data_IF_234325138512
#
_entry.id   IF_234325138512
#
_cell.length_a   1.000
_cell.length_b   1.000
_cell.length_c   1.000
_cell.angle_alpha   90.00
_cell.angle_beta   90.00
_cell.angle_gamma   90.00
#
_symmetry.space_group_name_H-M   'P 1'
#
loop_
_entity.id
_entity.type
_entity.pdbx_description
1 polymer ?
#
# COMPACT_ATOMS: atom_id res chain seq x y z
N UNK A 1 -6.14 13.71 -28.90
CA UNK A 1 -7.17 13.79 -28.30
C UNK A 1 -6.26 13.43 -26.79
N UNK A 2 -6.26 14.22 -25.79
CA UNK A 2 -5.51 13.93 -24.20
C UNK A 2 -6.62 13.23 -23.87
N UNK A 3 -6.12 11.88 -22.95
CA UNK A 3 -6.95 11.43 -21.89
C UNK A 3 -7.50 12.24 -20.62
N UNK A 4 -8.62 12.45 -20.55
CA UNK A 4 -9.31 13.19 -19.58
C UNK A 4 -8.67 12.82 -18.30
N UNK A 5 -8.38 12.17 -17.64
CA UNK A 5 -7.61 11.37 -16.70
C UNK A 5 -6.07 12.16 -16.72
N UNK A 6 -5.10 11.95 -17.67
CA UNK A 6 -3.85 12.51 -17.84
C UNK A 6 -3.81 13.80 -17.53
N UNK A 7 -4.77 14.34 -18.66
CA UNK A 7 -5.40 15.71 -18.23
C UNK A 7 -5.24 16.58 -16.86
N UNK A 8 -6.05 15.67 -16.38
CA UNK A 8 -6.67 16.19 -15.10
C UNK A 8 -5.23 16.01 -14.15
N UNK A 9 -5.09 14.94 -14.06
CA UNK A 9 -3.55 14.76 -12.93
C UNK A 9 -1.77 15.71 -13.29
N UNK A 10 -2.56 16.21 -14.52
CA UNK A 10 -0.64 17.15 -15.27
C UNK A 10 -1.21 18.40 -14.37
N UNK A 11 -2.40 18.98 -14.45
CA UNK A 11 -3.16 20.54 -14.26
C UNK A 11 -3.44 20.32 -12.65
N UNK A 12 -2.85 19.34 -11.75
CA UNK A 12 -3.14 19.65 -10.21
C UNK A 12 -2.23 20.41 -9.78
N UNK A 13 -2.44 21.85 -8.86
CA UNK A 13 -2.44 22.50 -8.15
C UNK A 13 -1.54 22.06 -6.77
N UNK A 14 -0.33 21.95 -6.48
CA UNK A 14 0.26 21.41 -5.77
C UNK A 14 0.39 20.21 -5.72
N UNK A 15 0.27 19.41 -6.70
CA UNK A 15 0.12 17.80 -6.93
C UNK A 15 -0.62 17.12 -6.11
N UNK A 16 -2.20 17.80 -5.68
CA UNK A 16 -3.26 17.68 -4.73
C UNK A 16 -4.01 16.65 -5.95
N UNK A 17 -4.71 15.77 -5.88
CA UNK A 17 -6.00 14.99 -6.59
C UNK A 17 -6.82 14.47 -5.70
N UNK A 18 -8.04 14.76 -6.28
CA UNK A 18 -9.03 13.92 -5.73
C UNK A 18 -9.92 13.35 -6.99
N UNK A 19 -9.86 11.49 -6.72
CA UNK A 19 -10.85 10.97 -8.06
C UNK A 19 -12.09 10.47 -6.60
N UNK A 20 -13.25 10.58 -7.54
CA UNK A 20 -14.53 9.88 -6.69
C UNK A 20 -14.83 8.78 -7.64
N UNK A 21 -15.72 7.59 -6.98
CA UNK A 21 -16.18 7.06 -7.38
C UNK A 21 -17.26 6.86 -7.34
N UNK A 22 -18.88 6.46 -8.19
CA UNK A 22 -20.29 6.99 -7.73
C UNK A 22 -20.18 5.63 -6.98
N UNK A 23 -21.74 5.67 -6.72
CA UNK A 23 -22.57 4.60 -6.39
C UNK A 23 -21.76 3.16 -6.72
N UNK A 24 -21.74 1.86 -6.24
CA UNK A 24 -22.10 0.51 -6.74
C UNK A 24 -20.81 0.87 -7.92
N UNK A 25 -19.89 2.20 -8.29
CA UNK A 25 -18.56 1.92 -9.16
C UNK A 25 -17.60 0.75 -8.50
N UNK A 26 -17.07 -0.33 -9.06
CA UNK A 26 -16.01 -1.00 -8.36
C UNK A 26 -14.50 -0.43 -9.34
N UNK A 27 -14.87 0.96 -9.79
CA UNK A 27 -13.92 1.46 -10.90
C UNK A 27 -12.00 1.70 -9.91
N UNK A 28 -11.77 0.56 -9.45
CA UNK A 28 -10.52 0.72 -8.58
C UNK A 28 -9.43 0.83 -9.56
N UNK A 29 -9.48 0.45 -11.07
CA UNK A 29 -8.62 0.43 -12.14
C UNK A 29 -8.44 2.03 -12.28
N UNK A 30 -8.90 2.81 -12.17
CA UNK A 30 -8.96 4.37 -12.42
C UNK A 30 -7.65 4.60 -11.62
N UNK A 31 -8.53 4.73 -9.79
CA UNK A 31 -7.09 4.80 -8.56
C UNK A 31 -6.29 4.28 -9.01
N UNK A 32 -5.81 2.96 -9.48
CA UNK A 32 -4.62 2.28 -9.28
C UNK A 32 -4.12 2.81 -10.37
N UNK A 33 -4.43 3.23 -12.06
CA UNK A 33 -3.75 3.80 -12.96
C UNK A 33 -3.49 5.21 -12.22
N UNK A 34 -4.17 5.98 -11.59
CA UNK A 34 -3.40 6.85 -11.11
C UNK A 34 -2.22 7.31 -10.25
N UNK A 35 -2.24 5.78 -9.22
CA UNK A 35 -1.32 5.87 -8.28
C UNK A 35 0.19 5.29 -8.55
N UNK A 36 0.10 4.36 -10.25
CA UNK A 36 0.84 4.29 -11.17
C UNK A 36 1.79 4.90 -11.79
N UNK A 37 0.44 5.90 -12.21
CA UNK A 37 1.55 7.19 -12.63
C UNK A 37 2.03 8.25 -12.22
N UNK A 38 1.32 8.34 -11.02
CA UNK A 38 1.93 8.52 -9.52
C UNK A 38 3.63 8.48 -9.05
N UNK A 39 3.67 7.08 -9.04
CA UNK A 39 4.74 6.30 -9.23
C UNK A 39 6.04 6.47 -10.45
N UNK A 40 5.32 6.63 -11.42
CA UNK A 40 6.63 6.85 -11.92
C UNK A 40 6.76 7.73 -12.81
N UNK A 41 5.94 9.40 -11.92
CA UNK A 41 6.62 10.93 -12.11
C UNK A 41 7.08 10.92 -10.80
N UNK A 42 7.15 10.61 -9.56
CA UNK A 42 7.61 10.88 -8.69
C UNK A 42 8.55 9.89 -7.54
N UNK A 43 8.40 8.68 -8.15
CA UNK A 43 9.23 7.73 -7.48
C UNK A 43 7.98 7.32 -6.15
N UNK A 44 8.96 6.62 -5.13
CA UNK A 44 8.12 5.88 -3.71
C UNK A 44 6.93 6.76 -3.39
N UNK A 45 6.10 5.44 -3.69
CA UNK A 45 4.54 6.32 -2.96
C UNK A 45 4.03 5.44 -2.10
N UNK A 46 4.04 6.12 -1.02
CA UNK A 46 2.96 5.29 0.49
C UNK A 46 1.55 5.46 -0.16
N UNK A 47 1.08 4.03 -0.28
CA UNK A 47 -0.12 3.83 -0.07
C UNK A 47 -0.97 3.63 1.24
N UNK A 48 -2.26 3.92 1.10
CA UNK A 48 -2.93 4.08 2.76
C UNK A 48 -4.47 3.65 2.72
N UNK A 49 -5.52 3.58 3.54
CA UNK A 49 -6.50 3.41 3.76
C UNK A 49 -7.08 3.22 4.60
N UNK A 50 -8.27 2.75 5.63
CA UNK A 50 -8.53 2.79 6.46
C UNK A 50 -8.05 1.65 7.44
N UNK A 51 -8.26 0.47 6.57
CA UNK A 51 -8.26 -0.77 7.37
C UNK A 51 -6.88 -1.65 6.53
N UNK A 52 -6.82 -2.90 7.53
CA UNK A 52 -6.08 -3.62 6.87
C UNK A 52 -6.42 -4.29 5.62
N UNK A 53 -7.62 -5.01 5.55
CA UNK A 53 -8.91 -5.68 4.32
C UNK A 53 -9.23 -5.07 2.78
N UNK A 54 -8.51 -3.30 3.40
CA UNK A 54 -8.76 -2.69 2.54
C UNK A 54 -7.62 -2.98 1.95
N UNK A 55 -6.23 -2.17 2.35
CA UNK A 55 -5.16 -2.09 2.21
C UNK A 55 -5.02 -3.68 1.58
N UNK A 56 -5.64 -4.55 1.75
CA UNK A 56 -4.77 -5.87 1.10
C UNK A 56 -5.55 -6.24 -0.20
N UNK A 57 -6.88 -5.76 -0.25
CA UNK A 57 -7.69 -5.38 -1.38
C UNK A 57 -6.71 -4.53 -2.71
N UNK A 58 -6.59 -3.37 -2.35
CA UNK A 58 -5.92 -2.44 -2.89
C UNK A 58 -4.67 -2.67 -3.00
N UNK A 59 -3.57 -3.16 -2.52
CA UNK A 59 -2.65 -3.82 -2.77
C UNK A 59 -2.02 -4.91 -4.11
N UNK A 60 -3.18 -6.00 -4.11
CA UNK A 60 -3.70 -7.12 -4.64
C UNK A 60 -3.57 -6.12 -6.50
N UNK A 61 -4.51 -5.34 -6.46
CA UNK A 61 -5.06 -4.68 -7.31
C UNK A 61 -3.73 -3.59 -8.09
N UNK A 62 -2.99 -3.39 -7.29
CA UNK A 62 -1.68 -2.45 -7.48
C UNK A 62 -0.84 -3.54 -8.61
N UNK A 63 -0.92 -4.50 -7.86
CA UNK A 63 0.11 -5.64 -8.37
C UNK A 63 -0.26 -6.05 -9.32
N UNK A 64 -1.91 -6.64 -9.97
CA UNK A 64 -2.20 -7.11 -10.77
C UNK A 64 -2.01 -6.08 -12.23
N UNK A 65 -2.69 -5.10 -11.84
CA UNK A 65 -2.79 -3.49 -12.84
C UNK A 65 -1.39 -3.48 -13.23
N UNK A 66 -0.35 -3.07 -12.18
CA UNK A 66 1.25 -2.97 -12.83
C UNK A 66 1.83 -3.86 -13.85
N UNK A 67 1.58 -5.17 -13.11
CA UNK A 67 1.71 -6.59 -14.46
C UNK A 67 0.93 -6.22 -15.89
N UNK A 68 -0.25 -5.97 -15.62
CA UNK A 68 -0.96 -6.10 -16.72
C UNK A 68 -0.41 -4.70 -17.76
N UNK A 69 -0.60 -3.50 -16.93
CA UNK A 69 0.33 -2.48 -17.83
C UNK A 69 2.06 -3.03 -18.43
N UNK A 70 2.39 -3.81 -17.64
CA UNK A 70 4.03 -3.45 -18.28
C UNK A 70 3.95 -4.59 -19.09
N UNK A 71 3.42 -6.02 -19.02
CA UNK A 71 3.18 -6.74 -19.83
C UNK A 71 2.84 -5.95 -21.09
N UNK A 72 1.48 -5.32 -21.30
CA UNK A 72 1.30 -4.48 -22.61
C UNK A 72 2.08 -3.64 -23.16
N UNK A 73 2.60 -2.78 -22.26
CA UNK A 73 3.81 -2.01 -22.89
C UNK A 73 4.86 -2.88 -23.02
N UNK A 74 5.60 -3.81 -22.91
CA UNK A 74 6.73 -4.59 -23.15
C UNK A 74 6.75 -5.52 -24.72
N UNK A 75 5.46 -5.58 -24.44
CA UNK A 75 4.98 -6.30 -26.09
C UNK A 75 5.57 -5.84 -27.25
N UNK A 76 6.51 -6.77 -28.15
CA UNK A 76 7.49 -6.16 -28.79
C UNK A 76 8.31 -4.95 -28.60
N UNK A 77 8.81 -4.97 -27.84
CA UNK A 77 9.90 -3.54 -27.33
C UNK A 77 11.00 -4.37 -27.12
N UNK A 78 12.12 -3.90 -27.50
CA UNK A 78 13.67 -4.73 -26.96
C UNK A 78 14.15 -4.27 -25.59
N UNK A 79 14.47 -5.40 -25.09
CA UNK A 79 15.15 -5.60 -23.78
C UNK A 79 15.58 -4.24 -22.99
N UNK A 80 16.11 -3.47 -24.06
CA UNK A 80 17.00 -2.19 -23.40
C UNK A 80 15.54 -0.77 -23.36
N UNK A 81 14.40 -1.32 -23.76
CA UNK A 81 13.38 -0.17 -24.03
C UNK A 81 11.95 -0.60 -23.05
N UNK A 82 12.17 -1.96 -21.95
CA UNK A 82 11.44 -2.15 -21.43
C UNK A 82 11.34 -1.65 -20.06
N UNK A 83 9.88 -1.90 -19.64
CA UNK A 83 9.89 -1.37 -18.24
C UNK A 83 9.83 -2.15 -17.49
N UNK A 84 10.29 -2.25 -16.21
CA UNK A 84 9.38 -3.92 -15.27
C UNK A 84 8.22 -3.54 -14.51
N UNK A 85 7.92 -3.80 -13.56
CA UNK A 85 6.79 -3.59 -12.69
C UNK A 85 7.06 -2.91 -11.50
N UNK A 86 6.20 -2.32 -10.78
CA UNK A 86 6.72 -1.63 -9.72
C UNK A 86 6.45 -2.66 -8.28
N UNK A 87 7.46 -2.75 -7.66
CA UNK A 87 7.05 -3.41 -6.25
C UNK A 87 6.37 -2.86 -5.10
N UNK A 88 5.14 -4.03 -5.38
CA UNK A 88 4.31 -3.59 -3.89
C UNK A 88 4.63 -3.94 -2.75
N UNK A 89 4.70 -3.63 -1.53
CA UNK A 89 4.94 -4.52 -0.57
C UNK A 89 3.41 -3.87 0.38
N UNK A 90 2.86 -4.51 1.06
CA UNK A 90 2.14 -4.85 2.54
C UNK A 90 2.65 -4.48 3.65
N UNK A 91 2.78 -3.24 3.65
CA UNK A 91 3.47 -3.04 5.57
C UNK A 91 2.85 -3.24 6.29
N UNK A 92 3.03 -3.93 7.30
CA UNK A 92 2.40 -4.61 8.57
C UNK A 92 2.98 -4.82 9.20
N UNK A 93 3.11 -5.21 10.57
CA UNK A 93 4.05 -5.27 11.84
C UNK A 93 4.95 -6.76 11.76
N UNK A 94 5.95 -5.96 11.90
CA UNK A 94 7.29 -7.06 11.59
C UNK A 94 7.00 -8.75 12.11
N UNK A 95 6.27 -8.37 13.52
CA UNK A 95 6.42 -9.59 14.01
C UNK A 95 5.31 -10.61 13.47
N UNK A 96 4.09 -9.92 13.41
CA UNK A 96 3.06 -10.87 13.01
C UNK A 96 3.33 -11.14 11.13
N UNK A 97 4.09 -10.46 10.44
CA UNK A 97 4.57 -11.40 9.38
C UNK A 97 5.91 -12.52 9.86
N UNK A 98 6.41 -12.13 10.36
CA UNK A 98 7.39 -13.26 11.16
C UNK A 98 6.48 -14.55 11.06
N UNK A 99 5.68 -14.60 12.04
CA UNK A 99 4.98 -15.48 12.53
C UNK A 99 4.70 -15.90 11.14
N UNK A 100 3.58 -15.79 10.38
CA UNK A 100 3.06 -15.71 9.07
C UNK A 100 3.91 -16.37 8.58
N UNK A 101 5.50 -16.07 8.00
CA UNK A 101 6.27 -16.63 7.45
C UNK A 101 6.91 -17.88 7.78
N UNK A 102 6.70 -18.24 9.31
CA UNK A 102 6.84 -19.17 10.09
C UNK A 102 5.99 -20.37 10.00
N UNK A 103 5.10 -20.02 9.68
CA UNK A 103 3.73 -20.85 9.30
C UNK A 103 3.33 -20.83 7.72
N UNK A 104 4.12 -20.50 6.81
CA UNK A 104 4.08 -20.87 5.95
C UNK A 104 5.42 -21.56 5.66
N UNK A 105 6.53 -21.41 6.53
CA UNK A 105 7.43 -22.58 6.28
C UNK A 105 7.23 -23.90 6.62
N UNK A 106 5.89 -23.76 7.72
CA UNK A 106 5.30 -25.47 7.87
C UNK A 106 4.67 -25.86 7.05
N UNK A 107 3.29 -24.76 6.64
CA UNK A 107 2.25 -25.31 5.92
C UNK A 107 2.37 -24.42 4.38
N UNK A 108 3.16 -24.90 3.24
CA UNK A 108 3.52 -24.06 2.10
C UNK A 108 2.10 -23.85 1.62
N UNK A 109 0.51 -24.32 1.55
CA UNK A 109 -0.23 -24.26 0.70
C UNK A 109 -0.92 -22.85 1.36
N UNK A 110 -0.41 -22.36 2.36
CA UNK A 110 -1.14 -21.20 3.18
C UNK A 110 -1.04 -19.88 2.21
N UNK A 111 0.67 -20.54 1.21
CA UNK A 111 0.77 -19.33 0.36
C UNK A 111 0.24 -19.46 -0.88
N UNK A 112 -0.53 -19.69 -1.76
CA UNK A 112 -0.65 -20.36 -2.70
C UNK A 112 -1.41 -19.31 -3.49
N UNK A 113 -2.23 -18.27 -2.23
CA UNK A 113 -3.29 -17.06 -3.09
C UNK A 113 -2.28 -16.04 -2.53
N UNK A 114 -0.93 -16.00 -2.44
CA UNK A 114 0.16 -14.87 -1.58
C UNK A 114 0.92 -15.09 -3.01
N UNK A 115 1.50 -16.06 -3.67
CA UNK A 115 2.36 -15.90 -5.38
C UNK A 115 2.15 -17.09 -5.94
N UNK A 116 0.93 -16.48 -6.87
CA UNK A 116 0.67 -17.78 -7.98
C UNK A 116 1.84 -18.33 -8.73
N UNK A 117 2.04 -19.32 -9.60
CA UNK A 117 2.97 -19.70 -10.65
C UNK A 117 3.04 -18.33 -12.17
N UNK A 118 2.38 -17.09 -11.72
CA UNK A 118 2.77 -16.23 -12.45
C UNK A 118 4.05 -15.86 -12.33
N UNK A 119 4.93 -15.24 -14.11
CA UNK A 119 5.95 -15.16 -13.97
C UNK A 119 6.27 -13.71 -13.61
N UNK A 120 6.79 -13.75 -12.93
CA UNK A 120 7.22 -12.15 -12.04
C UNK A 120 7.96 -10.86 -12.92
N UNK A 121 8.36 -11.13 -13.97
CA UNK A 121 9.08 -10.24 -14.85
C UNK A 121 9.99 -10.27 -14.56
N UNK A 122 10.58 -9.02 -15.19
CA UNK A 122 12.06 -8.20 -14.56
C UNK A 122 12.01 -7.89 -13.41
N UNK A 123 12.45 -7.95 -12.46
CA UNK A 123 13.13 -7.75 -10.85
C UNK A 123 13.56 -6.41 -10.97
N UNK A 124 13.91 -5.19 -10.23
CA UNK A 124 14.33 -4.46 -9.61
C UNK A 124 16.00 -4.16 -9.11
N UNK A 125 16.78 -4.05 -10.10
CA UNK A 125 18.31 -4.48 -9.45
C UNK A 125 18.75 -4.69 -7.51
N UNK A 126 17.59 -3.62 -7.16
CA UNK A 126 17.60 -3.38 -5.78
C UNK A 126 17.31 -4.80 -5.04
N UNK A 127 16.09 -5.66 -5.68
CA UNK A 127 15.45 -6.79 -5.50
C UNK A 127 16.96 -7.98 -5.92
N UNK A 128 17.67 -7.53 -7.13
CA UNK A 128 18.99 -8.65 -7.27
C UNK A 128 19.76 -8.48 -6.67
N UNK A 129 20.05 -7.33 -5.53
CA UNK A 129 20.77 -6.87 -5.03
C UNK A 129 20.62 -8.20 -3.68
N UNK A 130 19.68 -7.69 -3.16
CA UNK A 130 18.40 -8.57 -2.13
C UNK A 130 18.79 -9.69 -2.18
N UNK A 131 18.59 -10.57 -3.01
CA UNK A 131 18.37 -12.17 -3.70
C UNK A 131 20.07 -12.34 -3.87
N UNK A 132 21.48 -11.90 -3.75
CA UNK A 132 22.52 -11.84 -4.00
C UNK A 132 23.19 -12.32 -2.78
N UNK A 133 22.50 -10.96 -1.90
CA UNK A 133 23.06 -10.58 -0.39
C UNK A 133 22.04 -12.12 0.41
N UNK A 134 20.92 -12.30 -0.06
CA UNK A 134 20.32 -13.95 0.58
C UNK A 134 21.30 -14.64 0.32
N UNK A 135 21.58 -14.91 -1.31
CA UNK A 135 22.47 -16.21 -1.77
C UNK A 135 23.70 -16.09 -1.04
N UNK A 136 24.50 -15.48 -0.83
CA UNK A 136 25.50 -15.41 -0.52
C UNK A 136 25.59 -15.80 1.26
N UNK A 137 24.65 -15.75 1.94
CA UNK A 137 24.77 -15.82 3.55
C UNK A 137 24.36 -17.01 3.71
N UNK A 138 25.64 -17.88 4.36
CA UNK A 138 25.69 -18.98 5.37
C UNK A 138 24.50 -19.52 5.80
N UNK A 139 24.00 -18.60 6.97
CA UNK A 139 23.01 -18.59 7.60
C UNK A 139 21.77 -18.75 7.37
N UNK A 140 21.31 -17.96 6.00
CA UNK A 140 20.08 -18.49 5.27
C UNK A 140 19.93 -19.90 4.44
N UNK A 141 21.75 -20.42 4.29
CA UNK A 141 21.28 -21.93 3.52
C UNK A 141 20.01 -22.87 3.98
N UNK A 142 20.13 -23.24 5.42
CA UNK A 142 19.12 -24.19 5.34
C UNK A 142 17.50 -23.41 5.11
N UNK A 143 17.21 -22.16 5.24
CA UNK A 143 16.25 -21.23 5.00
C UNK A 143 15.78 -21.92 3.64
N UNK A 144 16.86 -21.61 2.87
CA UNK A 144 17.01 -21.36 0.88
C UNK A 144 16.27 -23.11 0.73
N UNK A 145 16.49 -24.11 1.35
CA UNK A 145 16.44 -25.31 1.20
C UNK A 145 14.91 -26.00 1.59
N UNK A 146 14.91 -24.96 3.02
CA UNK A 146 13.61 -25.25 3.23
C UNK A 146 12.43 -24.42 2.25
N UNK A 147 12.44 -23.25 1.37
CA UNK A 147 12.10 -22.72 0.80
C UNK A 147 11.77 -23.23 -0.50
N UNK A 148 12.93 -23.69 -1.07
CA UNK A 148 13.00 -24.17 -2.24
C UNK A 148 13.18 -25.88 -2.62
N UNK A 149 11.90 -26.76 -1.18
CA UNK A 149 11.19 -27.63 -1.13
C UNK A 149 12.38 -29.08 -1.03
N UNK A 150 13.65 -28.64 -0.87
CA UNK A 150 15.03 -29.50 -0.95
C UNK A 150 15.37 -30.06 0.50
N UNK A 151 14.21 -29.74 1.86
CA UNK A 151 14.10 -30.54 2.92
C UNK A 151 12.79 -30.18 3.40
N UNK A 152 12.48 -31.06 4.01
CA UNK A 152 10.93 -30.92 4.65
C UNK A 152 11.19 -30.06 6.24
N UNK A 153 9.98 -29.86 6.56
CA UNK A 153 9.57 -29.05 7.69
C UNK A 153 10.58 -29.97 9.10
N UNK A 154 10.55 -30.96 8.99
CA UNK A 154 10.96 -31.85 10.54
C UNK A 154 12.09 -31.55 10.48
N UNK A 155 12.82 -31.57 9.09
CA UNK A 155 13.96 -31.67 8.84
C UNK A 155 14.87 -30.41 9.17
N UNK A 156 13.34 -28.90 8.54
CA UNK A 156 14.35 -27.89 8.94
C UNK A 156 14.16 -27.35 10.37
N UNK A 157 13.11 -28.29 11.05
CA UNK A 157 13.63 -27.86 12.91
C UNK A 157 14.37 -28.54 13.71
N UNK A 158 14.74 -29.37 13.16
CA UNK A 158 16.11 -30.53 13.56
C UNK A 158 17.33 -29.96 13.62
N UNK A 159 17.27 -28.68 13.77
CA UNK A 159 18.70 -28.05 13.53
C UNK A 159 18.96 -26.66 13.82
N UNK A 160 20.07 -26.13 13.14
CA UNK A 160 20.14 -24.21 13.79
C UNK A 160 18.66 -23.58 12.63
N UNK A 161 17.77 -22.85 13.28
CA UNK A 161 17.23 -22.09 12.96
C UNK A 161 17.41 -20.91 12.95
N UNK A 162 16.59 -20.02 11.73
CA UNK A 162 17.11 -18.72 11.36
C UNK A 162 15.93 -17.71 12.69
N UNK A 163 16.76 -17.19 13.53
CA UNK A 163 16.27 -16.47 14.34
C UNK A 163 15.16 -15.42 14.26
N UNK A 164 14.86 -14.67 15.13
CA UNK A 164 13.24 -13.73 14.25
C UNK A 164 13.71 -12.66 13.48
N UNK A 165 14.74 -12.25 14.61
CA UNK A 165 15.41 -10.50 14.36
C UNK A 165 15.73 -11.07 13.13
N UNK A 166 16.58 -11.81 12.19
CA UNK A 166 16.85 -12.23 11.02
C UNK A 166 15.88 -12.14 9.86
N UNK A 167 14.86 -12.57 9.86
CA UNK A 167 13.58 -12.99 9.22
C UNK A 167 13.16 -11.75 9.49
N UNK A 168 12.96 -11.04 10.05
CA UNK A 168 12.33 -9.25 10.53
C UNK A 168 13.55 -8.50 9.76
N UNK A 169 14.94 -8.25 9.89
CA UNK A 169 15.61 -7.54 8.77
C UNK A 169 15.35 -8.03 7.55
N UNK A 170 15.50 -8.84 7.03
CA UNK A 170 14.91 -9.13 5.39
C UNK A 170 13.83 -9.14 5.17
N UNK A 171 12.52 -8.72 6.18
CA UNK A 171 11.52 -8.29 5.77
C UNK A 171 11.40 -7.04 5.80
N UNK A 172 12.38 -5.71 6.64
CA UNK A 172 12.71 -4.65 6.34
C UNK A 172 13.40 -4.32 5.45
N UNK A 173 14.95 -5.03 4.98
CA UNK A 173 15.01 -5.03 3.56
C UNK A 173 14.53 -4.71 2.00
N UNK A 174 13.41 -5.92 2.51
CA UNK A 174 12.17 -5.79 1.36
C UNK A 174 11.38 -4.76 1.23
N UNK A 175 10.82 -4.09 2.55
CA UNK A 175 10.29 -2.83 2.53
C UNK A 175 10.90 -1.66 1.72
N UNK A 176 12.60 -1.80 2.39
CA UNK A 176 13.61 -0.84 2.20
C UNK A 176 13.18 -0.37 0.26
N UNK A 177 13.26 -2.17 -0.39
CA UNK A 177 13.26 -1.42 -1.66
C UNK A 177 12.41 -1.43 -2.74
N UNK A 178 11.16 -1.00 -1.67
CA UNK A 178 9.52 -1.23 -2.47
C UNK A 178 9.64 -0.07 -3.12
N UNK A 179 8.85 -0.14 -4.21
CA UNK A 179 8.49 1.27 -4.98
C UNK A 179 7.25 1.81 -5.06
N UNK A 180 6.13 1.00 -3.90
CA UNK A 180 4.83 1.35 -3.53
C UNK A 180 4.80 0.49 -2.39
N UNK A 181 4.84 1.05 -1.45
CA UNK A 181 4.52 0.33 0.55
C UNK A 181 2.94 0.68 0.44
N UNK A 182 2.24 -0.43 0.76
CA UNK A 182 0.68 -0.02 1.53
C UNK A 182 0.58 -0.35 2.43
N UNK A 183 0.02 0.41 3.52
CA UNK A 183 -0.29 0.30 5.04
C UNK A 183 -1.08 0.84 5.36
N UNK A 184 -1.80 0.91 6.63
CA UNK A 184 -3.06 1.71 7.20
C UNK A 184 -2.01 3.00 8.04
N UNK A 185 -2.66 4.13 8.78
CA UNK A 185 -2.85 5.18 9.53
C UNK A 185 -1.91 5.22 10.42
N UNK A 186 -2.58 4.34 11.39
CA UNK A 186 -2.24 3.85 12.51
C UNK A 186 -0.46 2.70 12.35
N UNK A 187 -0.50 1.81 11.78
CA UNK A 187 0.82 1.05 11.36
C UNK A 187 2.08 2.11 10.50
N UNK A 188 1.81 2.75 9.95
CA UNK A 188 2.47 3.98 9.19
C UNK A 188 3.20 4.81 10.40
N UNK A 189 2.59 4.78 11.11
CA UNK A 189 2.91 5.73 12.92
C UNK A 189 3.79 4.64 13.85
N UNK A 190 2.85 3.39 14.04
CA UNK A 190 3.47 2.92 15.44
C UNK A 190 4.90 1.71 14.97
N UNK A 191 5.10 1.67 13.85
CA UNK A 191 5.91 0.64 13.36
C UNK A 191 7.17 1.55 12.60
N UNK A 192 8.30 0.96 13.26
CA UNK A 192 9.57 2.02 13.32
C UNK A 192 10.29 1.76 11.80
N UNK A 193 9.94 0.88 10.88
CA UNK A 193 10.40 0.68 9.36
C UNK A 193 9.33 1.01 8.70
N UNK A 194 7.88 1.12 9.17
CA UNK A 194 7.25 2.33 7.72
C UNK A 194 7.31 3.32 8.03
N UNK A 195 7.31 3.89 9.65
CA UNK A 195 7.33 5.00 9.67
C UNK A 195 8.88 6.00 8.86
N UNK A 196 10.30 5.37 9.28
CA UNK A 196 11.48 5.76 8.60
C UNK A 196 11.19 5.68 7.16
N UNK A 197 10.43 4.67 6.91
CA UNK A 197 9.95 4.79 4.77
C UNK A 197 9.66 5.54 5.03
N UNK A 198 8.24 6.21 5.50
CA UNK A 198 7.21 7.33 5.32
C UNK A 198 8.02 8.67 5.18
N UNK A 199 9.13 8.87 6.21
CA UNK A 199 9.95 9.98 6.21
C UNK A 199 11.23 10.39 5.12
N UNK A 200 12.08 9.43 4.87
CA UNK A 200 12.91 8.92 4.33
C UNK A 200 12.78 9.06 2.76
N UNK A 201 11.88 7.81 2.25
CA UNK A 201 11.67 7.59 0.79
C UNK A 201 10.78 7.78 0.64
N UNK A 202 9.27 8.26 0.76
CA UNK A 202 7.89 8.44 0.31
C UNK A 202 8.41 9.69 -0.72
N UNK A 203 7.75 9.77 -2.12
CA UNK A 203 8.07 11.04 -2.63
C UNK A 203 6.37 11.15 -3.17
N UNK A 204 5.78 10.51 -2.72
CA UNK A 204 4.06 10.63 -3.31
C UNK A 204 3.34 9.74 -1.86
N UNK A 205 1.95 10.48 -2.02
CA UNK A 205 0.83 9.76 -1.27
C UNK A 205 -0.20 9.56 -2.00
N UNK A 206 -0.75 8.20 -1.73
CA UNK A 206 -2.06 7.58 -2.35
C UNK A 206 -3.32 7.26 -0.82
N UNK A 207 -4.62 7.81 -1.07
CA UNK A 207 -5.31 7.48 -0.14
C UNK A 207 -6.38 6.72 -0.91
N UNK A 208 -6.41 5.44 -0.60
CA UNK A 208 -8.05 4.21 -1.18
C UNK A 208 -8.71 4.88 -0.07
N UNK A 209 -9.87 4.43 -0.09
CA UNK A 209 -11.36 4.72 0.60
C UNK A 209 -11.34 5.99 1.76
N UNK A 210 -10.64 7.12 1.16
CA UNK A 210 -10.56 7.87 1.86
C UNK A 210 -12.22 8.66 2.43
N UNK A 211 -13.01 8.26 1.85
CA UNK A 211 -14.56 8.24 2.78
C UNK A 211 -14.31 7.48 3.85
N UNK A 212 -13.87 6.52 4.07
CA UNK A 212 -13.81 5.53 5.47
C UNK A 212 -12.72 6.10 6.45
N UNK A 213 -11.76 7.28 6.25
CA UNK A 213 -11.15 7.95 6.92
C UNK A 213 -11.08 9.19 7.75
N UNK A 214 -11.11 9.57 9.29
CA UNK A 214 -10.93 10.65 9.53
C UNK A 214 -10.12 11.46 8.73
N UNK A 215 -9.94 12.94 9.20
CA UNK A 215 -9.21 14.07 8.66
C UNK A 215 -7.46 13.84 9.24
N UNK A 216 -7.93 13.21 10.83
CA UNK A 216 -6.54 13.03 11.35
C UNK A 216 -5.49 11.63 11.07
N UNK A 217 -6.73 10.50 10.41
CA UNK A 217 -6.25 9.38 9.93
C UNK A 217 -5.12 9.92 8.60
N UNK A 218 -6.06 11.15 7.70
CA UNK A 218 -5.24 11.35 6.99
C UNK A 218 -4.06 12.37 7.02
N UNK A 219 -4.06 13.20 7.64
CA UNK A 219 -3.11 14.11 8.18
C UNK A 219 -1.82 13.16 9.18
N UNK A 220 -2.43 12.65 9.62
CA UNK A 220 -1.00 11.10 9.96
C UNK A 220 0.09 10.83 9.21
N UNK A 221 -0.33 10.66 7.84
CA UNK A 221 0.18 10.28 6.64
C UNK A 221 0.51 11.18 5.93
N UNK A 222 -0.08 12.12 5.69
CA UNK A 222 -0.07 13.19 4.55
C UNK A 222 0.93 15.11 4.87
N UNK A 223 -0.14 14.86 6.52
CA UNK A 223 -0.25 16.73 6.97
C UNK A 223 1.14 17.15 7.27
N UNK A 224 2.08 16.88 7.21
CA UNK A 224 3.23 17.08 7.36
C UNK A 224 4.42 17.05 6.33
N UNK A 225 4.42 16.63 5.13
CA UNK A 225 5.16 16.17 3.75
C UNK A 225 4.90 17.22 2.98
N UNK A 226 4.05 17.82 2.76
CA UNK A 226 3.68 18.16 1.86
C UNK A 226 3.64 17.59 0.12
N UNK A 227 3.55 16.62 0.30
CA UNK A 227 4.41 15.78 -0.70
C UNK A 227 2.76 15.82 -1.93
N UNK A 228 3.08 15.37 -3.13
CA UNK A 228 2.07 15.11 -3.98
C UNK A 228 1.28 13.86 -3.45
N UNK A 229 -0.31 14.37 -3.35
CA UNK A 229 -1.34 13.36 -2.60
C UNK A 229 -2.23 13.27 -3.46
N UNK A 230 -2.75 11.87 -3.58
CA UNK A 230 -3.69 11.56 -4.48
C UNK A 230 -4.99 10.80 -3.21
N UNK A 231 -6.43 11.61 -3.18
CA UNK A 231 -7.08 10.58 -2.36
C UNK A 231 -8.62 9.98 -3.52
N UNK A 232 -8.42 8.88 -2.77
CA UNK A 232 -9.71 8.54 -3.25
C UNK A 232 -10.79 7.66 -3.11
N UNK A 233 -12.25 7.59 -3.23
CA UNK A 233 -13.47 6.90 -2.17
C UNK A 233 -14.55 7.31 -3.20
N UNK A 234 -15.47 6.33 -2.73
CA UNK A 234 -16.69 6.85 -2.91
C UNK A 234 -17.69 7.94 -2.45
N UNK A 235 -18.99 8.81 -3.56
CA UNK A 235 -18.90 10.03 -3.24
C UNK A 235 -20.47 9.97 -2.25
N UNK A 236 -20.42 8.89 -1.85
CA UNK A 236 -21.61 8.27 -0.67
C UNK A 236 -20.92 8.82 0.36
N UNK A 237 -20.96 9.66 1.50
CA UNK A 237 -20.79 10.30 2.47
C UNK A 237 -21.05 9.22 3.52
N UNK A 238 -20.61 8.07 4.02
CA UNK A 238 -21.11 7.59 5.50
C UNK A 238 -20.53 8.38 6.89
N UNK A 239 -21.11 9.05 7.70
CA UNK A 239 -20.49 9.83 8.87
C UNK A 239 -20.07 8.68 9.67
N UNK A 240 -18.65 9.01 9.80
CA UNK A 240 -17.64 7.56 10.49
C UNK A 240 -18.38 7.22 11.76
N UNK A 241 -17.66 6.42 11.95
CA UNK A 241 -17.95 6.16 13.87
C UNK A 241 -17.61 6.73 15.00
N UNK A 242 -17.96 6.90 15.90
CA UNK A 242 -16.92 8.10 17.08
C UNK A 242 -17.82 7.57 18.23
N UNK A 243 -16.76 7.08 19.03
CA UNK A 243 -17.40 6.29 20.43
C UNK A 243 -17.76 7.69 21.28
N UNK A 244 -17.35 8.87 21.02
CA UNK A 244 -17.24 10.11 22.31
C UNK A 244 -18.58 10.65 21.66
N UNK A 245 -19.53 10.26 20.32
CA UNK A 245 -20.35 11.24 19.86
C UNK A 245 -21.71 11.45 20.80
N UNK A 246 -22.15 10.60 21.21
CA UNK A 246 -22.97 10.61 22.49
C UNK A 246 -22.80 10.85 23.56
N UNK A 247 -21.49 10.79 24.02
CA UNK A 247 -20.77 10.97 25.17
C UNK A 247 -21.05 12.64 25.90
N UNK A 248 -21.93 11.73 27.27
CA UNK A 248 -22.26 13.61 27.93
C UNK A 248 -21.59 13.65 29.28
N UNK A 249 -21.66 14.54 29.89
CA UNK A 249 -20.83 14.88 30.78
C UNK A 249 -21.94 15.05 32.12
N UNK A 250 -21.49 15.04 33.11
CA UNK A 250 -22.32 14.96 34.54
C UNK A 250 -23.84 15.70 34.36
N UNK A 251 -23.99 16.87 33.51
CA UNK A 251 -24.40 17.75 33.62
C UNK A 251 -25.24 17.94 32.52
N UNK A 252 -25.10 16.43 31.34
CA UNK A 252 -25.77 16.38 30.54
C UNK A 252 -25.64 16.85 28.97
N UNK A 253 -24.58 18.03 29.53
CA UNK A 253 -23.59 18.32 28.23
C UNK A 253 -23.04 17.26 27.17
N UNK A 254 -22.49 17.82 25.80
CA UNK A 254 -22.40 16.70 24.84
C UNK A 254 -20.60 17.04 24.90
N UNK A 255 -19.81 15.89 25.20
CA UNK A 255 -18.24 15.77 25.87
C UNK A 255 -17.84 16.57 24.37
N UNK A 256 -18.45 15.72 23.53
CA UNK A 256 -17.92 15.67 21.80
C UNK A 256 -18.59 17.03 21.24
N UNK A 257 -18.20 18.44 21.72
CA UNK A 257 -18.84 19.31 20.75
C UNK A 257 -18.89 19.78 19.54
N UNK A 258 -17.81 18.68 19.17
CA UNK A 258 -17.66 18.99 17.29
C UNK A 258 -17.71 16.93 16.82
N UNK A 259 -18.35 16.78 17.76
CA UNK A 259 -18.96 15.19 17.06
C UNK A 259 -19.31 15.43 15.55
N UNK A 260 -20.33 16.41 15.27
CA UNK A 260 -20.83 16.28 14.21
C UNK A 260 -19.69 16.37 12.94
N UNK A 261 -19.04 17.31 13.12
CA UNK A 261 -17.89 17.91 12.41
C UNK A 261 -16.56 16.62 12.23
N UNK A 262 -16.69 16.18 13.51
CA UNK A 262 -15.45 14.75 13.57
C UNK A 262 -16.03 13.71 12.35
N UNK A 263 -17.16 13.37 12.72
CA UNK A 263 -17.88 12.24 12.06
C UNK A 263 -17.81 12.39 10.49
N UNK A 264 -17.11 13.57 10.32
CA UNK A 264 -17.27 13.58 8.36
C UNK A 264 -15.46 12.90 7.98
N UNK A 265 -15.52 12.81 6.61
CA UNK A 265 -14.33 11.62 6.11
C UNK A 265 -13.55 13.21 5.71
N UNK A 266 -12.54 12.62 5.66
CA UNK A 266 -11.35 13.43 4.78
C UNK A 266 -11.66 13.89 3.32
N UNK A 267 -12.50 12.75 2.50
CA UNK A 267 -12.60 13.18 1.21
C UNK A 267 -13.91 13.58 1.12
N UNK A 268 -15.09 13.88 2.38
CA UNK A 268 -16.05 14.89 2.49
C UNK A 268 -15.81 16.08 2.54
N UNK A 269 -14.45 16.28 3.38
CA UNK A 269 -14.24 17.82 3.91
C UNK A 269 -13.45 18.26 2.93
N UNK A 270 -12.55 17.51 2.14
CA UNK A 270 -11.61 18.07 0.94
C UNK A 270 -13.00 18.24 -0.01
N UNK A 271 -13.30 17.61 -0.28
CA UNK A 271 -14.70 18.15 -1.86
C UNK A 271 -15.54 19.17 -1.46
N UNK A 272 -15.80 19.26 0.05
CA UNK A 272 -16.69 20.36 0.56
C UNK A 272 -15.94 21.63 0.06
N UNK A 273 -14.50 21.62 0.22
CA UNK A 273 -13.74 22.72 0.05
C UNK A 273 -13.28 23.27 -0.83
N UNK A 274 -13.87 22.53 -2.10
CA UNK A 274 -13.59 23.16 -3.66
C UNK A 274 -12.92 22.91 -4.19
N UNK A 275 -12.02 21.71 -3.80
CA UNK A 275 -11.45 21.30 -4.90
C UNK A 275 -11.69 20.43 -5.88
N UNK A 276 -10.73 20.37 -7.27
CA UNK A 276 -11.55 20.28 -8.29
C UNK A 276 -11.40 18.56 -8.25
N UNK A 277 -12.55 17.97 -8.91
CA UNK A 277 -12.84 16.28 -8.19
C UNK A 277 -12.75 15.62 -9.59
N UNK A 278 -12.05 14.52 -10.04
CA UNK A 278 -12.07 13.35 -10.97
C UNK A 278 -12.86 13.09 -10.84
N UNK A 279 -14.68 12.57 -11.46
CA UNK A 279 -15.51 12.01 -11.20
C UNK A 279 -15.85 10.76 -11.91
N UNK A 280 -15.29 9.76 -11.55
CA UNK A 280 -15.02 8.53 -12.21
C UNK A 280 -17.29 8.08 -12.46
N UNK A 281 -17.65 7.97 -13.70
CA UNK A 281 -18.86 8.01 -13.72
C UNK A 281 -19.10 6.97 -14.26
N UNK A 282 -19.44 5.48 -13.68
CA UNK A 282 -19.83 4.37 -14.75
C UNK A 282 -20.71 4.57 -15.99
N UNK A 283 -20.29 4.02 -17.27
CA UNK A 283 -20.85 4.13 -18.46
C UNK A 283 -21.57 2.86 -18.41
#
# INVERSE_FOLDING_TARGET
MMCPLRYYLSSRPLGFGIITTGPNSDDISVITAAVLAMNATVGNVMASGPTPASMNKFSSHLHTFSLNVVFKYNIGRRQDATIRAALIVRGFKLQDECDAFKSLLQFPHLGDEAAGDDDWGDDSDTVHEFQKSLAGSDKLTRLRQRVSGKISWEKYVGGEIVEDTEIMRLMTMLTESADIVCTTPSLAHTEDHLRSWKLERARGVAIDEAGGMSRGDLYSIWGNTLLPCLLAGNEEFVPLELKSYHDRDVNGNMRNRFGDDARKSALEFLTATGWPVYRVRAQ
#
